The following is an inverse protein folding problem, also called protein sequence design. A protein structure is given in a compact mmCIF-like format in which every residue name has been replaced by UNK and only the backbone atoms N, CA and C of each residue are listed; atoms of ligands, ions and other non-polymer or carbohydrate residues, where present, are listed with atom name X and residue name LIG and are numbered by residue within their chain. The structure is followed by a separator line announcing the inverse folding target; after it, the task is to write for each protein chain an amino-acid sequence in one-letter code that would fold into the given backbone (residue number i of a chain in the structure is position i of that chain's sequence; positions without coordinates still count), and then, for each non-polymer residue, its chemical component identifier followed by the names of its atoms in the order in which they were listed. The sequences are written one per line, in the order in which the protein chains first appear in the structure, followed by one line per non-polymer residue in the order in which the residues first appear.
data_IF_852655700662
#
_entry.id   IF_852655700662
#
_cell.length_a   1.000
_cell.length_b   1.000
_cell.length_c   1.000
_cell.angle_alpha   90.00
_cell.angle_beta   90.00
_cell.angle_gamma   90.00
#
_symmetry.space_group_name_H-M   'P 1'
#
loop_
_entity.id
_entity.type
_entity.pdbx_description
1 polymer ?
#
# COMPACT_ATOMS: atom_id res chain seq x y z
N UNK A 1 14.91 -13.71 -2.06
CA UNK A 1 13.84 -12.75 -1.58
C UNK A 1 13.57 -13.51 -0.36
N UNK A 2 13.37 -12.06 0.57
CA UNK A 2 13.71 -12.17 2.26
C UNK A 2 11.57 -12.78 2.85
N UNK A 3 11.54 -13.82 2.73
CA UNK A 3 10.20 -14.14 3.10
C UNK A 3 10.23 -13.89 4.76
N UNK A 4 10.19 -12.69 5.39
CA UNK A 4 9.88 -12.54 6.60
C UNK A 4 7.87 -13.60 7.12
N UNK A 5 8.48 -13.94 8.54
CA UNK A 5 7.63 -15.10 8.62
C UNK A 5 5.84 -14.32 9.24
N UNK A 6 5.35 -14.66 8.58
CA UNK A 6 3.69 -14.62 8.74
C UNK A 6 3.34 -13.65 7.27
N UNK A 7 3.04 -14.27 6.23
CA UNK A 7 2.60 -13.81 5.25
C UNK A 7 1.09 -13.30 5.30
N UNK A 8 0.48 -13.79 6.33
CA UNK A 8 -0.78 -13.74 7.02
C UNK A 8 -1.37 -12.21 7.18
N UNK A 9 -0.52 -11.60 7.96
CA UNK A 9 -0.50 -10.29 8.29
C UNK A 9 0.09 -8.85 7.81
N UNK A 10 0.81 -9.35 6.49
CA UNK A 10 1.44 -8.46 5.68
C UNK A 10 0.61 -8.11 4.76
N UNK A 11 -0.72 -7.66 4.61
CA UNK A 11 -1.50 -6.93 3.20
C UNK A 11 -0.63 -6.19 2.15
N UNK A 12 0.24 -5.64 2.46
CA UNK A 12 1.41 -5.16 1.57
C UNK A 12 2.28 -5.36 0.70
N UNK A 13 2.13 -5.16 -0.47
CA UNK A 13 3.38 -5.47 -1.34
C UNK A 13 4.13 -3.94 -1.67
N UNK A 14 5.52 -4.21 -1.63
CA UNK A 14 6.29 -2.63 -2.45
C UNK A 14 7.19 -3.02 -3.44
N UNK A 15 6.78 -2.59 -4.82
CA UNK A 15 8.09 -2.67 -5.88
C UNK A 15 9.40 -1.52 -5.18
N UNK A 16 10.30 -1.60 -5.55
CA UNK A 16 11.43 -0.91 -5.97
C UNK A 16 11.03 0.61 -6.93
N UNK A 17 9.89 0.39 -7.78
CA UNK A 17 9.49 1.36 -8.20
C UNK A 17 8.13 2.20 -7.51
N UNK A 18 8.41 2.28 -6.35
CA UNK A 18 7.42 2.65 -5.74
C UNK A 18 5.64 2.51 -5.44
N UNK A 19 5.67 1.39 -6.72
CA UNK A 19 4.12 0.92 -6.62
C UNK A 19 3.74 -0.16 -5.28
N UNK A 20 2.68 -0.13 -4.87
CA UNK A 20 2.06 -0.45 -3.76
C UNK A 20 0.93 -1.49 -3.68
N UNK A 21 0.99 -2.65 -3.61
CA UNK A 21 -0.02 -3.34 -3.80
C UNK A 21 -0.35 -4.09 -2.54
N UNK A 22 -2.48 -3.45 -2.03
CA UNK A 22 -3.01 -3.42 -1.24
C UNK A 22 -3.97 -4.44 -1.20
N UNK A 23 -3.83 -5.55 -0.44
CA UNK A 23 -5.09 -6.83 -0.01
C UNK A 23 -6.31 -6.68 0.26
N UNK A 24 -7.29 -6.67 -0.44
CA UNK A 24 -8.83 -6.16 -0.01
C UNK A 24 -9.23 -7.60 1.19
N UNK A 25 -8.73 -8.62 1.79
CA UNK A 25 -9.34 -9.66 1.64
C UNK A 25 -8.35 -9.83 3.55
N UNK A 26 -7.24 -8.97 3.73
CA UNK A 26 -6.86 -9.54 5.04
C UNK A 26 -7.64 -8.01 5.86
N UNK A 27 -7.78 -8.73 7.25
CA UNK A 27 -8.38 -8.33 8.66
C UNK A 27 -7.63 -6.95 8.68
N UNK A 28 -6.29 -7.25 8.51
CA UNK A 28 -5.44 -5.47 8.25
C UNK A 28 -5.89 -4.60 7.43
N UNK A 29 -6.50 -4.76 6.45
CA UNK A 29 -7.37 -3.82 5.50
C UNK A 29 -7.48 -2.36 5.47
N UNK A 30 -8.34 -2.52 6.99
CA UNK A 30 -9.10 -1.24 7.20
C UNK A 30 -7.56 0.19 7.60
N UNK A 31 -6.79 -0.59 8.57
CA UNK A 31 -5.61 -0.18 8.51
C UNK A 31 -4.73 0.14 7.91
N UNK A 32 -4.26 -0.74 6.87
CA UNK A 32 -3.49 -0.85 5.96
C UNK A 32 -3.81 0.50 4.69
N UNK A 33 -4.87 0.41 4.23
CA UNK A 33 -5.87 1.31 3.59
C UNK A 33 -6.02 2.65 3.78
N UNK A 34 -6.16 3.04 5.14
CA UNK A 34 -5.85 4.52 5.27
C UNK A 34 -4.49 5.18 5.38
N UNK A 35 -3.67 4.22 5.99
CA UNK A 35 -2.54 4.53 5.83
C UNK A 35 -1.68 4.77 4.25
N UNK A 36 -2.21 3.90 3.12
CA UNK A 36 -2.12 3.82 1.73
C UNK A 36 -2.77 5.47 0.89
N UNK A 37 -3.67 5.57 1.41
CA UNK A 37 -4.25 6.51 0.55
C UNK A 37 -3.83 8.18 1.52
N UNK A 38 -3.13 7.77 2.28
CA UNK A 38 -2.79 9.39 2.87
C UNK A 38 -1.69 9.58 2.40
N UNK A 39 -0.90 8.17 1.64
CA UNK A 39 0.93 8.74 1.44
C UNK A 39 0.84 8.03 0.10
N UNK A 40 0.38 7.84 -0.58
CA UNK A 40 0.14 7.46 -2.12
C UNK A 40 -1.30 7.74 -2.83
N UNK A 41 -1.35 7.87 -4.29
CA UNK A 41 -2.43 8.18 -5.28
C UNK A 41 -2.94 7.03 -5.52
N UNK A 42 -3.75 6.95 -5.81
CA UNK A 42 -4.75 5.54 -6.28
C UNK A 42 -4.57 5.26 -7.95
N UNK A 43 -3.95 4.22 -8.50
CA UNK A 43 -3.43 3.82 -10.09
C UNK A 43 -4.28 3.38 -10.43
N UNK A 44 -4.81 1.94 -9.50
CA UNK A 44 -6.02 1.28 -9.88
C UNK A 44 -7.05 0.92 -8.65
N UNK A 45 -8.21 0.59 -8.89
CA UNK A 45 -9.37 0.17 -7.98
C UNK A 45 -9.43 -1.28 -7.69
N UNK A 46 -8.58 -2.25 -8.34
CA UNK A 46 -9.48 -3.52 -8.22
C UNK A 46 -10.46 -4.35 -7.32
N UNK A 47 -11.19 -5.44 -7.87
CA UNK A 47 -12.10 -5.60 -6.07
C UNK A 47 -11.09 -6.80 -4.87
N UNK A 48 -9.73 -7.24 -5.04
CA UNK A 48 -9.08 -8.27 -4.17
C UNK A 48 -7.43 -7.31 -4.59
N UNK A 49 -7.23 -6.59 -5.02
CA UNK A 49 -5.54 -6.32 -5.34
C UNK A 49 -5.81 -4.92 -5.60
N UNK A 50 -5.39 -3.49 -4.72
CA UNK A 50 -5.40 -2.20 -5.02
C UNK A 50 -3.99 -2.11 -5.51
N UNK A 51 -3.72 -0.80 -6.53
CA UNK A 51 -2.61 -0.41 -6.45
C UNK A 51 -2.54 1.00 -6.50
N UNK A 52 -1.51 1.79 -6.17
CA UNK A 52 -1.02 2.55 -5.51
C UNK A 52 0.30 3.05 -5.72
N UNK A 53 0.21 4.21 -6.03
CA UNK A 53 1.72 4.97 -6.29
C UNK A 53 2.40 5.53 -5.26
N UNK A 54 3.27 5.51 -4.19
CA UNK A 54 3.99 6.35 -3.54
C UNK A 54 3.97 7.62 -4.25
N UNK A 55 3.28 8.81 -3.63
CA UNK A 55 2.85 10.57 -3.98
C UNK A 55 4.24 10.38 -3.44
N UNK A 56 5.15 11.55 -4.10
CA UNK A 56 6.17 12.56 -3.05
C UNK A 56 5.33 13.89 -2.63
N UNK A 57 3.93 13.67 -2.41
CA UNK A 57 3.04 14.91 -1.79
C UNK A 57 3.26 14.96 -0.46
N UNK A 58 4.03 13.62 0.16
CA UNK A 58 5.11 14.83 1.61
C UNK A 58 6.55 15.68 1.29
N UNK A 59 6.20 16.20 -0.18
CA UNK A 59 7.50 17.26 -0.50
C UNK A 59 6.62 18.37 -0.15
N UNK A 60 5.54 18.44 -0.47
CA UNK A 60 4.38 19.53 -0.50
C UNK A 60 3.55 20.26 0.38
N UNK A 61 3.57 19.42 1.76
CA UNK A 61 3.59 19.52 3.16
C UNK A 61 4.64 19.74 3.77
N UNK A 62 5.44 21.09 3.59
CA UNK A 62 6.76 21.46 3.79
C UNK A 62 6.32 21.75 5.30
N UNK A 63 7.05 21.36 6.31
CA UNK A 63 7.12 22.07 7.87
C UNK A 63 7.56 23.13 7.59
#
# INVERSE_FOLDING_TARGET
MKTIVAHENHPLWITPDGHVFLESFSSAYNQSHVFIITIADLISRSEYIQEHKLSALFGFIKI
#
